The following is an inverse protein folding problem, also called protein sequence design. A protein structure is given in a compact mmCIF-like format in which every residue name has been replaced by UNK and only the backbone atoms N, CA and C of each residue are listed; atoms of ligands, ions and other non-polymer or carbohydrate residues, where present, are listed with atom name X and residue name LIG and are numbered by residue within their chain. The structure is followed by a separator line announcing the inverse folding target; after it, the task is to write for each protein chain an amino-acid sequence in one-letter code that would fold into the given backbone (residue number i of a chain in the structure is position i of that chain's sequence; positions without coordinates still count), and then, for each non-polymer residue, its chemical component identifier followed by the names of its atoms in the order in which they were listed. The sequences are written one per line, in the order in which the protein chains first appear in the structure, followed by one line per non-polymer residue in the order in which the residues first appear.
data_IF_565910357899
#
_entry.id   IF_565910357899
#
_cell.length_a   1.000
_cell.length_b   1.000
_cell.length_c   1.000
_cell.angle_alpha   90.00
_cell.angle_beta   90.00
_cell.angle_gamma   90.00
#
_symmetry.space_group_name_H-M   'P 1'
#
loop_
_entity.id
_entity.type
_entity.pdbx_description
1 polymer ?
#
# COMPACT_ATOMS: atom_id res chain seq x y z
N UNK A 1 -1.45 29.85 19.47
CA UNK A 1 -2.82 29.74 19.83
C UNK A 1 -3.74 28.60 18.67
N UNK A 2 -3.52 27.27 19.46
CA UNK A 2 -4.06 26.47 18.70
C UNK A 2 -6.17 26.67 19.17
N UNK A 3 -6.50 26.92 17.71
CA UNK A 3 -8.08 26.50 18.09
C UNK A 3 -8.22 24.89 18.05
N UNK A 4 -8.52 24.51 19.24
CA UNK A 4 -9.64 23.49 19.75
C UNK A 4 -10.87 23.67 19.08
N UNK A 5 -11.00 22.74 17.97
CA UNK A 5 -12.54 22.56 17.53
C UNK A 5 -12.61 20.99 18.21
N UNK A 6 -13.59 21.14 19.09
CA UNK A 6 -14.50 19.96 19.73
C UNK A 6 -15.44 19.75 19.04
N UNK A 7 -15.44 18.25 17.80
CA UNK A 7 -16.36 17.65 17.34
C UNK A 7 -17.21 16.61 18.16
N UNK A 8 -18.42 16.51 18.42
CA UNK A 8 -19.02 15.48 19.04
C UNK A 8 -18.81 14.51 18.77
N UNK A 9 -18.58 13.78 20.09
CA UNK A 9 -18.49 12.38 20.08
C UNK A 9 -19.74 11.66 19.46
N UNK A 10 -19.33 11.28 18.20
CA UNK A 10 -20.04 10.27 18.00
C UNK A 10 -19.45 8.92 17.84
N UNK A 11 -20.19 7.93 18.47
CA UNK A 11 -20.04 6.62 18.03
C UNK A 11 -19.53 6.49 17.04
N UNK A 12 -18.55 6.03 16.39
CA UNK A 12 -18.17 5.02 15.33
C UNK A 12 -18.57 3.70 15.46
N UNK A 13 -19.82 3.92 14.90
CA UNK A 13 -19.81 2.22 14.44
C UNK A 13 -18.75 1.71 13.84
N UNK A 14 -18.46 1.03 13.96
CA UNK A 14 -17.31 -0.51 13.79
C UNK A 14 -18.02 -0.43 12.46
N UNK A 15 -17.43 -0.05 11.44
CA UNK A 15 -17.50 -0.55 10.10
C UNK A 15 -16.84 -2.09 9.96
N UNK A 16 -17.94 -2.98 10.48
CA UNK A 16 -17.06 -4.16 9.98
C UNK A 16 -17.62 -4.59 8.51
N UNK A 17 -15.87 -4.16 8.13
CA UNK A 17 -15.81 -4.27 6.54
C UNK A 17 -16.21 -5.62 6.44
N UNK A 18 -17.69 -6.08 6.17
CA UNK A 18 -18.46 -7.55 6.01
C UNK A 18 -18.45 -7.73 4.17
N UNK A 19 -17.44 -6.81 3.85
CA UNK A 19 -17.14 -7.23 2.02
C UNK A 19 -15.79 -7.76 1.93
N UNK A 20 -15.49 -8.81 1.16
CA UNK A 20 -14.31 -9.51 1.07
C UNK A 20 -13.60 -10.12 2.48
N UNK A 21 -13.74 -11.93 2.68
CA UNK A 21 -13.35 -12.24 2.88
C UNK A 21 -11.64 -11.93 3.35
N UNK A 22 -11.02 -11.26 4.88
CA UNK A 22 -10.23 -10.91 5.22
C UNK A 22 -9.68 -11.94 4.68
N UNK A 23 -8.03 -11.76 4.68
CA UNK A 23 -7.08 -12.99 4.15
C UNK A 23 -7.35 -14.15 5.99
N UNK A 24 -7.41 -13.56 6.76
CA UNK A 24 -7.53 -14.46 8.05
C UNK A 24 -8.74 -15.21 7.66
N UNK A 25 -10.32 -14.93 7.09
CA UNK A 25 -11.24 -15.91 7.28
C UNK A 25 -10.46 -16.74 5.87
N UNK A 26 -9.80 -16.30 4.61
CA UNK A 26 -9.48 -17.25 3.55
C UNK A 26 -8.56 -18.85 3.80
N UNK A 27 -7.68 -18.45 4.98
CA UNK A 27 -6.89 -18.88 5.47
C UNK A 27 -7.78 -19.82 6.97
N UNK A 28 -8.62 -20.08 6.69
CA UNK A 28 -9.58 -21.00 7.61
C UNK A 28 -9.15 -20.34 9.64
N UNK A 29 -8.28 -19.24 9.21
CA UNK A 29 -8.46 -18.95 11.13
C UNK A 29 -6.59 -19.14 11.58
N UNK A 30 -6.18 -20.25 11.01
CA UNK A 30 -5.30 -20.75 11.08
C UNK A 30 -3.39 -20.33 10.64
N UNK A 31 -3.37 -18.94 11.52
CA UNK A 31 -2.39 -18.41 11.42
C UNK A 31 -2.39 -17.23 12.18
N UNK A 32 -1.41 -15.87 11.74
CA UNK A 32 -0.85 -15.17 12.74
C UNK A 32 -1.58 -13.85 11.88
N UNK A 33 -2.84 -13.13 11.73
CA UNK A 33 -3.24 -12.19 11.07
C UNK A 33 -3.08 -10.73 12.54
N UNK A 34 -3.08 -9.98 11.72
CA UNK A 34 -3.14 -8.42 11.92
C UNK A 34 -3.83 -7.79 10.77
N UNK A 35 -5.07 -6.67 12.31
CA UNK A 35 -5.65 -6.40 11.18
C UNK A 35 -5.25 -4.51 11.95
N UNK A 36 -4.92 -3.42 11.08
CA UNK A 36 -4.55 -2.21 11.07
C UNK A 36 -5.93 -1.16 10.83
N UNK A 37 -6.91 -0.65 11.44
CA UNK A 37 -7.70 -0.33 11.21
C UNK A 37 -8.07 0.81 10.61
N UNK A 38 -8.74 1.71 10.12
CA UNK A 38 -8.61 3.39 9.34
C UNK A 38 -8.31 3.95 10.67
N UNK A 39 -8.99 3.75 11.68
CA UNK A 39 -8.62 4.91 12.98
C UNK A 39 -7.05 4.93 13.85
N UNK A 40 -6.48 3.31 13.57
CA UNK A 40 -4.70 3.14 14.09
C UNK A 40 -4.32 3.89 12.80
N UNK A 41 -4.21 3.88 11.74
CA UNK A 41 -3.57 4.24 10.19
C UNK A 41 -3.91 6.10 10.45
N UNK A 42 -4.90 6.30 10.66
CA UNK A 42 -5.31 7.76 11.33
C UNK A 42 -4.03 8.14 11.77
N UNK A 43 -4.42 7.50 12.92
CA UNK A 43 -3.75 7.89 14.28
C UNK A 43 -2.14 8.12 14.44
N UNK A 44 -1.62 7.48 13.37
CA UNK A 44 -0.16 6.94 13.38
C UNK A 44 -0.07 8.46 11.92
N UNK A 45 -0.69 9.02 11.13
CA UNK A 45 -0.41 9.71 10.68
C UNK A 45 1.02 9.63 9.47
N UNK A 46 0.97 8.68 8.92
CA UNK A 46 2.41 8.19 8.65
C UNK A 46 2.99 8.71 6.83
N UNK A 47 3.95 9.46 6.77
CA UNK A 47 4.54 9.74 5.99
C UNK A 47 5.26 8.77 5.00
N UNK A 48 5.30 7.83 5.49
CA UNK A 48 5.91 6.45 5.14
C UNK A 48 5.32 5.39 5.46
N UNK A 49 5.07 4.03 5.26
CA UNK A 49 4.35 3.00 5.16
C UNK A 49 5.19 2.44 6.33
N UNK A 50 6.40 2.46 6.30
CA UNK A 50 6.96 1.86 7.27
C UNK A 50 6.30 2.15 8.74
N UNK A 51 6.15 3.46 9.16
CA UNK A 51 5.35 4.00 10.17
C UNK A 51 4.47 3.43 11.05
N UNK A 52 3.61 2.86 9.95
CA UNK A 52 2.51 1.91 10.53
C UNK A 52 2.99 0.53 10.42
N UNK A 53 3.22 -0.34 9.62
CA UNK A 53 3.57 -1.33 9.44
C UNK A 53 4.64 -1.87 10.25
N UNK A 54 5.49 -1.23 11.07
CA UNK A 54 6.52 -1.37 11.72
C UNK A 54 5.88 -1.50 12.85
N UNK A 55 4.71 -1.23 13.65
CA UNK A 55 3.66 -1.51 14.92
C UNK A 55 3.30 -2.83 14.70
N UNK A 56 3.39 -3.56 13.62
CA UNK A 56 3.25 -5.13 13.78
C UNK A 56 4.19 -6.20 14.17
N UNK A 57 3.67 -6.98 14.65
CA UNK A 57 5.20 -7.81 15.46
C UNK A 57 5.20 -8.93 14.29
N UNK A 58 6.53 -8.47 14.05
CA UNK A 58 7.11 -9.62 12.50
C UNK A 58 6.87 -9.40 11.73
N UNK A 59 6.64 -7.60 11.65
CA UNK A 59 6.75 -7.03 10.18
C UNK A 59 8.32 -6.19 10.57
N UNK A 60 9.13 -6.28 9.75
CA UNK A 60 10.17 -5.30 9.03
C UNK A 60 9.86 -4.18 7.75
N UNK A 61 9.61 -3.00 7.89
CA UNK A 61 9.90 -2.01 6.65
C UNK A 61 10.64 -1.23 7.15
N UNK A 62 12.37 -1.48 5.90
CA UNK A 62 13.21 -0.40 6.41
C UNK A 62 12.81 0.86 5.41
N UNK A 63 13.06 1.89 5.80
CA UNK A 63 13.21 3.08 4.80
C UNK A 63 14.24 3.40 4.88
N UNK A 64 14.53 3.62 2.97
CA UNK A 64 15.37 4.19 2.43
C UNK A 64 15.20 5.60 2.23
N UNK A 65 15.22 6.53 1.11
CA UNK A 65 15.29 7.56 0.83
C UNK A 65 13.47 7.94 -0.11
N UNK A 66 13.31 8.87 0.41
CA UNK A 66 11.66 9.23 -0.31
C UNK A 66 11.09 7.60 0.38
N UNK A 67 9.85 7.34 -0.44
CA UNK A 67 8.87 6.33 -0.82
C UNK A 67 10.03 4.76 -0.67
N UNK A 68 11.40 4.57 -0.60
CA UNK A 68 11.96 3.52 -0.80
C UNK A 68 12.37 2.66 0.45
N UNK A 69 11.69 1.37 0.16
CA UNK A 69 11.26 0.41 1.59
C UNK A 69 12.16 -0.65 1.24
N UNK A 70 12.07 -1.48 2.26
CA UNK A 70 12.52 -2.85 2.25
C UNK A 70 12.06 -3.60 3.28
N UNK A 71 10.78 -5.17 2.58
CA UNK A 71 10.19 -5.44 3.68
C UNK A 71 10.57 -6.85 4.17
N UNK A 72 10.23 -7.01 4.98
CA UNK A 72 10.14 -8.85 5.74
C UNK A 72 9.22 -9.07 6.22
N UNK A 73 9.11 -10.39 6.48
CA UNK A 73 7.79 -10.53 7.08
C UNK A 73 8.53 -12.19 8.04
N UNK A 74 8.74 -11.85 9.21
CA UNK A 74 9.04 -12.81 9.77
C UNK A 74 10.36 -13.70 9.21
N UNK A 75 10.99 -12.89 8.26
CA UNK A 75 12.30 -13.25 7.30
C UNK A 75 13.33 -12.67 6.86
N UNK A 76 14.07 -12.55 6.98
CA UNK A 76 15.27 -11.76 6.60
C UNK A 76 15.04 -10.78 5.21
N UNK A 77 15.64 -10.11 4.94
CA UNK A 77 15.38 -8.74 4.35
C UNK A 77 16.10 -9.12 3.21
N UNK A 78 15.46 -9.44 1.81
CA UNK A 78 16.24 -9.95 0.40
C UNK A 78 16.03 -11.23 0.64
N UNK A 79 15.15 -11.74 1.08
CA UNK A 79 15.00 -13.30 0.69
C UNK A 79 14.26 -13.43 -0.65
N UNK A 80 15.02 -14.68 -1.20
CA UNK A 80 14.09 -15.03 -2.19
C UNK A 80 15.05 -15.30 -3.51
N UNK A 81 14.35 -15.27 -4.81
CA UNK A 81 15.32 -15.54 -5.98
C UNK A 81 15.16 -14.02 -6.20
N UNK A 82 16.34 -13.59 -6.73
CA UNK A 82 16.63 -12.36 -7.21
C UNK A 82 16.14 -11.30 -6.20
N UNK A 83 16.32 -11.40 -4.93
CA UNK A 83 16.47 -10.75 -3.43
C UNK A 83 15.38 -10.15 -3.19
N UNK A 84 13.92 -10.39 -3.87
CA UNK A 84 13.01 -10.24 -4.27
C UNK A 84 11.64 -9.53 -2.94
N UNK A 85 12.20 -10.62 -2.06
CA UNK A 85 11.38 -10.89 -0.78
C UNK A 85 10.24 -12.07 -1.28
N UNK A 86 10.09 -12.40 -0.16
CA UNK A 86 8.90 -14.07 -0.24
C UNK A 86 7.84 -13.91 0.30
N UNK A 87 7.40 -12.76 -0.14
CA UNK A 87 6.25 -11.74 0.47
C UNK A 87 4.68 -11.67 -0.49
N UNK A 88 3.83 -11.39 -0.38
CA UNK A 88 2.90 -11.06 -1.66
C UNK A 88 1.96 -9.80 -1.00
N UNK A 89 2.06 -8.54 -1.66
CA UNK A 89 1.64 -7.19 -1.41
C UNK A 89 -0.19 -6.94 -2.41
N UNK A 90 -1.19 -7.65 -1.57
CA UNK A 90 -2.21 -7.24 -2.31
C UNK A 90 -3.14 -5.49 -1.94
N UNK A 91 -3.82 -5.78 -2.96
CA UNK A 91 -4.92 -4.83 -2.71
C UNK A 91 -6.24 -5.02 -3.15
N UNK A 92 -7.29 -5.40 -2.18
CA UNK A 92 -8.81 -6.12 -1.73
C UNK A 92 -8.31 -7.58 -2.29
N UNK A 93 -7.46 -7.89 -1.32
CA UNK A 93 -7.39 -9.59 -2.31
C UNK A 93 -6.77 -9.61 -3.30
N UNK A 94 -6.59 -8.89 -4.26
CA UNK A 94 -5.51 -9.05 -5.32
C UNK A 94 -4.52 -8.54 -5.25
N UNK A 95 -3.25 -9.69 -5.81
CA UNK A 95 -1.75 -9.42 -5.56
C UNK A 95 -1.37 -7.93 -6.59
N UNK A 96 -0.88 -7.19 -6.43
CA UNK A 96 -0.44 -6.01 -7.78
C UNK A 96 0.78 -6.51 -8.50
N UNK A 97 1.14 -7.19 -8.31
CA UNK A 97 2.08 -8.00 -9.03
C UNK A 97 1.43 -8.95 -9.53
N UNK A 98 2.16 -9.30 -10.78
CA UNK A 98 2.10 -11.04 -11.18
C UNK A 98 3.13 -11.79 -10.51
N UNK A 99 2.71 -13.27 -10.26
CA UNK A 99 3.48 -14.66 -9.62
C UNK A 99 4.73 -14.62 -10.02
N UNK A 100 5.68 -14.41 -9.34
CA UNK A 100 7.20 -14.18 -9.83
C UNK A 100 7.85 -13.13 -10.10
N UNK A 101 7.22 -11.91 -10.28
CA UNK A 101 7.63 -10.64 -9.84
C UNK A 101 7.89 -10.38 -8.86
N UNK A 102 8.97 -9.33 -8.43
CA UNK A 102 9.94 -8.14 -7.35
C UNK A 102 8.42 -7.60 -6.78
N UNK A 103 8.76 -7.99 -5.07
CA UNK A 103 7.77 -6.82 -4.48
C UNK A 103 8.36 -6.13 -3.58
N UNK A 104 9.49 -6.37 -3.38
CA UNK A 104 10.14 -5.82 -2.27
C UNK A 104 10.05 -4.17 -2.15
N UNK A 105 10.11 -3.48 -2.82
CA UNK A 105 9.72 -1.87 -2.76
C UNK A 105 8.48 -1.43 -3.71
N UNK A 106 7.54 -2.13 -3.63
CA UNK A 106 6.67 -1.46 -3.94
C UNK A 106 5.23 -1.43 -3.35
N UNK A 107 5.42 -1.16 -2.37
CA UNK A 107 4.10 -0.06 -1.43
C UNK A 107 3.64 0.72 -1.60
N UNK A 108 4.45 2.32 -2.01
CA UNK A 108 4.34 2.76 -2.57
C UNK A 108 3.26 2.95 -3.80
N UNK A 109 2.85 1.85 -4.29
CA UNK A 109 1.36 1.74 -5.35
C UNK A 109 0.19 1.40 -4.52
N UNK A 110 0.11 1.27 -2.96
CA UNK A 110 -0.78 1.36 -2.37
C UNK A 110 -1.31 2.44 -1.80
N UNK A 111 -1.96 2.85 -1.32
CA UNK A 111 -2.74 4.14 -0.81
C UNK A 111 -2.95 3.27 0.88
N UNK A 112 -1.58 3.00 1.34
CA UNK A 112 -1.82 2.74 2.68
C UNK A 112 -2.06 4.11 3.49
N UNK A 113 -2.50 5.48 3.50
CA UNK A 113 -2.34 6.38 4.14
C UNK A 113 -4.16 7.02 4.35
N UNK A 114 -4.70 6.01 3.72
CA UNK A 114 -6.41 6.41 3.79
C UNK A 114 -6.86 4.92 3.50
N UNK A 115 -6.57 4.27 3.93
CA UNK A 115 -6.92 2.42 3.71
C UNK A 115 -7.55 2.32 4.40
N UNK A 116 -8.82 1.26 4.31
CA UNK A 116 -9.95 1.12 5.46
C UNK A 116 -9.71 0.49 6.08
N UNK A 117 -8.64 -0.44 5.71
CA UNK A 117 -7.89 -1.17 6.70
C UNK A 117 -6.33 -1.61 6.03
N UNK A 118 -5.82 -2.34 6.91
CA UNK A 118 -4.24 -2.81 6.25
C UNK A 118 -3.98 -4.26 7.06
N UNK A 119 -4.23 -5.54 6.42
CA UNK A 119 -4.09 -7.02 6.56
C UNK A 119 -2.94 -7.49 6.86
N UNK A 120 -2.46 -7.64 7.45
CA UNK A 120 -1.22 -8.65 7.77
C UNK A 120 -1.10 -9.79 8.07
N UNK A 121 -0.84 -10.69 7.19
CA UNK A 121 -0.62 -12.32 7.64
C UNK A 121 0.95 -12.25 7.56
N UNK A 122 1.15 -13.12 8.23
CA UNK A 122 2.29 -13.19 8.83
C UNK A 122 2.54 -15.15 8.99
N UNK A 123 3.37 -15.68 7.64
CA UNK A 123 3.37 -17.22 7.75
C UNK A 123 2.52 -17.06 6.24
N UNK A 124 2.78 -18.88 6.43
CA UNK A 124 2.84 -19.53 4.75
C UNK A 124 1.70 -19.08 4.40
N UNK A 125 1.50 -18.59 3.24
CA UNK A 125 -0.02 -18.44 2.59
C UNK A 125 0.18 -18.31 1.33
N UNK A 126 0.75 -19.30 0.56
CA UNK A 126 1.57 -19.32 -0.64
C UNK A 126 0.34 -20.42 -1.92
N UNK A 127 -0.30 -21.13 -0.85
CA UNK A 127 -1.23 -21.93 -1.56
C UNK A 127 -3.05 -21.24 -1.31
N UNK A 128 -3.21 -20.03 -0.91
CA UNK A 128 -4.74 -18.94 -1.00
C UNK A 128 -4.33 -17.89 -1.80
N UNK A 129 -3.23 -17.08 -1.52
CA UNK A 129 -2.55 -15.92 -1.95
C UNK A 129 -1.61 -15.98 -3.24
N UNK A 130 -1.25 -17.45 -3.66
CA UNK A 130 -0.13 -17.44 -4.38
C UNK A 130 1.50 -17.48 -3.61
N UNK A 131 2.47 -17.90 -5.23
CA UNK A 131 3.46 -18.34 -4.93
C UNK A 131 4.18 -17.68 -4.10
N UNK A 132 4.43 -16.10 -4.58
CA UNK A 132 5.26 -15.14 -3.55
C UNK A 132 5.08 -15.30 -2.00
N UNK A 133 3.53 -15.57 -1.68
CA UNK A 133 3.12 -15.49 -0.19
C UNK A 133 3.93 -17.01 0.52
N UNK A 134 4.95 -16.50 0.71
CA UNK A 134 5.76 -17.93 1.59
C UNK A 134 6.17 -17.57 2.82
N UNK A 135 6.26 -16.15 2.84
CA UNK A 135 6.67 -15.68 4.82
C UNK A 135 5.31 -14.69 4.94
N UNK A 136 4.64 -14.44 3.86
CA UNK A 136 3.72 -13.52 4.42
C UNK A 136 2.68 -12.88 3.24
N UNK A 137 1.75 -11.81 4.08
CA UNK A 137 0.92 -11.15 2.65
C UNK A 137 0.89 -9.76 3.49
N UNK A 138 0.75 -8.53 2.83
CA UNK A 138 0.11 -7.49 3.17
C UNK A 138 -1.24 -7.11 2.38
N UNK A 139 -1.86 -6.87 2.97
CA UNK A 139 -3.46 -6.44 1.78
C UNK A 139 -3.78 -5.34 2.31
N UNK A 140 -3.85 -4.42 1.35
CA UNK A 140 -4.65 -3.08 1.62
C UNK A 140 -6.37 -3.07 1.02
N UNK A 141 -6.98 -2.62 2.19
CA UNK A 141 -8.95 -2.44 2.07
C UNK A 141 -8.78 -0.77 1.45
N UNK A 142 -9.48 -0.82 0.05
CA UNK A 142 -9.43 0.44 -0.71
C UNK A 142 -11.15 0.59 -0.06
N UNK A 143 -10.77 2.37 0.48
CA UNK A 143 -11.71 2.77 1.36
C UNK A 143 -13.01 2.67 0.28
N UNK A 144 -14.45 2.95 1.12
CA UNK A 144 -15.21 3.98 0.51
C UNK A 144 -16.09 4.55 1.51
N UNK A 145 -15.49 5.90 1.19
CA UNK A 145 -15.97 7.14 2.26
C UNK A 145 -17.31 7.59 2.03
N UNK A 146 -18.04 7.94 3.41
CA UNK A 146 -19.52 7.79 3.58
C UNK A 146 -19.68 9.79 3.86
N UNK A 147 -18.34 9.98 3.82
CA UNK A 147 -17.90 11.92 4.21
C UNK A 147 -17.39 12.26 3.40
N UNK A 148 -17.05 13.49 3.67
CA UNK A 148 -15.53 14.29 3.07
C UNK A 148 -14.94 14.76 4.09
N UNK A 149 -13.85 14.79 3.60
CA UNK A 149 -12.51 15.06 4.56
C UNK A 149 -11.39 15.91 3.98
N UNK A 150 -10.92 16.73 3.87
CA UNK A 150 -9.95 17.51 3.42
C UNK A 150 -8.48 17.50 4.96
N UNK A 151 -7.37 17.32 4.44
CA UNK A 151 -6.33 17.59 5.50
C UNK A 151 -5.22 17.71 4.77
N UNK A 152 -4.66 19.22 5.37
CA UNK A 152 -3.46 19.63 4.68
C UNK A 152 -2.12 19.23 5.68
N UNK A 153 -1.15 19.23 5.41
CA UNK A 153 0.12 18.78 6.37
C UNK A 153 1.45 19.52 5.53
N UNK A 154 1.98 20.28 6.49
CA UNK A 154 3.02 20.73 6.08
C UNK A 154 4.23 20.16 7.33
N UNK A 155 5.40 20.12 7.23
CA UNK A 155 6.56 19.60 7.87
C UNK A 155 8.11 19.94 7.37
N UNK A 156 9.31 19.80 8.17
CA UNK A 156 10.46 20.06 7.72
C UNK A 156 10.80 19.63 6.51
N UNK A 157 11.78 19.95 5.34
CA UNK A 157 12.22 19.86 4.45
C UNK A 157 11.38 19.51 3.09
N UNK A 158 10.70 20.80 3.67
CA UNK A 158 9.37 21.31 2.38
C UNK A 158 8.50 20.12 2.22
N UNK A 159 8.03 19.60 2.93
CA UNK A 159 7.01 18.40 3.52
C UNK A 159 5.75 19.01 3.18
N UNK A 160 5.41 18.95 2.37
CA UNK A 160 3.55 18.85 2.16
C UNK A 160 2.50 17.83 1.91
N UNK A 161 1.68 17.86 2.31
CA UNK A 161 0.66 16.69 2.10
C UNK A 161 -0.65 17.83 1.74
N UNK A 162 -1.39 16.98 0.82
CA UNK A 162 -2.58 16.93 1.11
C UNK A 162 -3.75 15.71 0.60
N UNK A 163 -4.65 15.50 1.67
CA UNK A 163 -5.22 14.30 1.58
C UNK A 163 -6.80 14.73 1.36
N UNK A 164 -8.09 14.07 0.31
CA UNK A 164 -9.08 14.29 0.20
C UNK A 164 -9.58 13.12 -0.09
N UNK A 165 -10.94 12.94 0.69
CA UNK A 165 -11.62 11.97 0.35
C UNK A 165 -13.12 12.78 0.86
N UNK A 166 -14.23 11.93 0.01
CA UNK A 166 -15.31 11.73 -0.04
C UNK A 166 -16.44 11.04 -0.73
N UNK A 167 -17.83 10.74 -0.39
CA UNK A 167 -18.25 9.67 -1.06
C UNK A 167 -20.18 10.70 -1.21
N UNK A 168 -20.53 10.01 -2.05
CA UNK A 168 -21.85 10.09 -2.00
C UNK A 168 -22.99 8.90 -2.24
N UNK A 169 -24.30 8.82 -1.32
CA UNK A 169 -25.07 7.74 -1.86
C UNK A 169 -26.51 8.13 -2.40
N UNK A 170 -26.66 7.16 -3.56
CA UNK A 170 -28.22 7.88 -4.07
C UNK A 170 -28.48 5.96 -4.50
N UNK A 171 -29.64 5.87 -3.65
CA UNK A 171 -30.48 4.55 -3.75
C UNK A 171 -29.56 3.70 -3.35
N UNK A 172 -29.12 2.40 -4.17
CA UNK A 172 -28.22 1.25 -4.18
C UNK A 172 -27.12 1.62 -4.82
N UNK A 173 -26.48 2.93 -5.17
CA UNK A 173 -25.11 3.15 -5.53
C UNK A 173 -24.65 3.47 -4.52
N UNK A 174 -23.34 3.84 -3.85
CA UNK A 174 -22.63 4.02 -2.98
C UNK A 174 -21.50 4.41 -3.74
N UNK A 175 -20.46 6.16 -4.19
CA UNK A 175 -19.55 6.25 -4.60
C UNK A 175 -18.56 7.04 -3.66
N UNK A 176 -17.53 6.50 -3.79
CA UNK A 176 -16.08 7.25 -2.90
C UNK A 176 -15.20 7.69 -3.75
N UNK A 177 -14.60 8.83 -3.43
CA UNK A 177 -13.22 8.72 -3.50
C UNK A 177 -11.94 9.40 -2.60
N UNK A 178 -10.68 8.95 -2.84
CA UNK A 178 -9.70 9.20 -1.98
C UNK A 178 -8.89 9.74 -2.77
N UNK A 179 -7.92 10.62 -2.32
CA UNK A 179 -6.81 11.27 -2.96
C UNK A 179 -5.48 11.89 -1.91
N UNK A 180 -4.38 11.58 -2.31
CA UNK A 180 -3.30 11.62 -1.27
C UNK A 180 -2.05 12.50 -2.59
N UNK A 181 -2.18 13.62 -2.16
CA UNK A 181 -0.79 14.60 -3.12
C UNK A 181 0.79 14.75 -1.86
N UNK A 182 1.16 14.13 -1.94
CA UNK A 182 2.26 14.50 -1.55
C UNK A 182 4.05 15.14 -1.65
N UNK A 183 4.54 15.60 -1.60
CA UNK A 183 5.83 16.22 -1.39
C UNK A 183 7.10 16.50 -0.59
N UNK A 184 7.92 16.03 -0.59
CA UNK A 184 9.16 16.50 -0.01
C UNK A 184 10.65 16.76 -0.46
N UNK A 185 11.08 17.82 -0.24
CA UNK A 185 12.47 18.05 -0.92
C UNK A 185 13.57 17.14 -0.16
N UNK A 186 13.40 16.15 0.42
CA UNK A 186 14.30 15.55 1.69
C UNK A 186 15.07 15.51 2.08
N UNK A 187 15.60 14.91 3.49
CA UNK A 187 16.40 15.59 4.64
C UNK A 187 18.09 15.72 3.72
N UNK A 188 18.42 15.33 2.58
CA UNK A 188 19.80 15.34 1.73
C UNK A 188 19.70 15.77 0.50
N UNK A 189 20.72 16.18 0.05
CA UNK A 189 20.70 16.81 -1.41
C UNK A 189 20.27 15.77 -2.08
N UNK A 190 19.40 16.38 -2.68
CA UNK A 190 19.03 15.34 -3.99
C UNK A 190 17.89 13.84 -3.77
N UNK A 191 17.36 14.52 -2.82
CA UNK A 191 16.88 12.89 -2.13
C UNK A 191 15.29 13.29 -1.70
N UNK A 192 14.93 14.25 -3.10
CA UNK A 192 13.40 14.40 -2.72
C UNK A 192 12.24 13.53 -3.07
N UNK A 193 10.73 14.07 -3.19
CA UNK A 193 9.86 12.83 -3.83
C UNK A 193 8.81 13.94 -3.89
N UNK A 194 7.95 13.46 -5.16
CA UNK A 194 6.66 13.64 -5.16
C UNK A 194 5.83 12.42 -5.24
N UNK A 195 4.74 12.04 -5.19
CA UNK A 195 4.03 11.06 -5.11
C UNK A 195 2.53 11.61 -4.74
N UNK A 196 1.59 11.22 -6.24
CA UNK A 196 0.00 11.12 -5.78
C UNK A 196 -1.07 9.70 -5.73
N UNK A 197 -1.77 9.57 -5.14
CA UNK A 197 -2.16 8.09 -4.99
C UNK A 197 -4.10 8.62 -4.86
N UNK A 198 -5.05 7.86 -6.25
CA UNK A 198 -6.14 8.16 -6.63
C UNK A 198 -6.43 7.02 -6.12
N UNK A 199 -7.92 6.84 -5.48
CA UNK A 199 -8.59 6.27 -5.29
C UNK A 199 -10.40 6.27 -5.60
N UNK A 200 -10.91 5.28 -7.00
CA UNK A 200 -12.26 5.90 -6.89
C UNK A 200 -12.79 4.36 -6.53
N UNK A 201 -14.20 4.59 -5.77
CA UNK A 201 -14.92 3.58 -5.58
C UNK A 201 -16.32 3.29 -5.73
N UNK A 202 -17.40 2.55 -6.22
CA UNK A 202 -18.25 2.21 -6.58
C UNK A 202 -18.68 0.99 -5.51
N UNK A 203 -19.94 0.78 -4.86
CA UNK A 203 -20.72 -0.26 -4.53
C UNK A 203 -22.34 -0.06 -5.09
N UNK A 204 -22.72 -1.20 -5.48
CA UNK A 204 -24.13 -1.34 -5.92
C UNK A 204 -24.53 -2.85 -5.64
N UNK A 205 -25.72 -2.49 -5.98
CA UNK A 205 -26.42 -4.28 -6.22
C UNK A 205 -26.76 -4.52 -7.66
N UNK A 206 -26.21 -5.71 -8.25
CA UNK A 206 -26.85 -6.14 -9.50
C UNK A 206 -27.72 -7.70 -9.59
N UNK A 207 -28.80 -7.43 -9.72
CA UNK A 207 -29.41 -8.88 -9.25
C UNK A 207 -28.90 -9.41 -8.78
N UNK A 208 -29.50 -9.70 -7.23
CA UNK A 208 -28.65 -10.08 -6.45
C UNK A 208 -27.23 -10.57 -5.94
N UNK A 209 -26.55 -9.77 -6.63
CA UNK A 209 -24.89 -9.55 -6.42
C UNK A 209 -24.66 -8.38 -6.09
N UNK A 210 -24.00 -8.49 -4.68
CA UNK A 210 -23.58 -6.84 -4.08
C UNK A 210 -21.98 -7.17 -4.79
N UNK A 211 -21.97 -5.82 -5.67
CA UNK A 211 -20.71 -6.05 -6.52
C UNK A 211 -20.14 -4.23 -5.68
N UNK A 212 -18.65 -4.35 -5.84
CA UNK A 212 -17.66 -3.29 -5.19
C UNK A 212 -16.78 -3.44 -6.60
N UNK A 213 -16.84 -2.29 -6.55
CA UNK A 213 -15.75 -2.06 -7.93
C UNK A 213 -14.80 -0.50 -7.71
N UNK A 214 -13.44 -0.49 -7.72
CA UNK A 214 -12.10 0.15 -7.33
C UNK A 214 -11.46 0.35 -8.62
N UNK A 215 -11.53 1.75 -8.73
CA UNK A 215 -10.01 2.16 -9.87
C UNK A 215 -9.26 3.03 -8.91
N UNK A 216 -7.80 2.11 -9.18
CA UNK A 216 -6.57 3.24 -8.03
C UNK A 216 -5.45 3.25 -9.13
N UNK A 217 -4.86 4.56 -9.26
CA UNK A 217 -3.84 4.94 -9.88
C UNK A 217 -3.19 5.53 -9.18
N UNK A 218 -1.61 5.72 -9.07
CA UNK A 218 -0.23 6.17 -8.37
C UNK A 218 0.77 6.78 -9.34
N UNK A 219 0.92 7.85 -9.08
CA UNK A 219 2.34 8.37 -9.47
C UNK A 219 3.38 8.76 -8.04
N UNK A 220 4.81 8.20 -8.70
CA UNK A 220 6.04 8.45 -8.12
C UNK A 220 6.91 8.85 -8.69
N UNK A 221 7.40 10.11 -8.36
CA UNK A 221 8.68 10.65 -9.01
C UNK A 221 9.79 10.81 -7.53
N UNK A 222 10.68 9.95 -7.35
CA UNK A 222 11.64 10.36 -6.55
C UNK A 222 12.94 10.20 -6.53
N UNK A 223 14.22 11.28 -6.11
CA UNK A 223 15.09 11.07 -6.05
C UNK A 223 15.78 9.90 -4.78
N UNK A 224 17.05 9.22 -5.45
CA UNK A 224 16.75 8.12 -4.97
C UNK A 224 19.02 8.30 -4.30
N UNK A 225 18.94 8.45 -2.68
CA UNK A 225 19.79 8.97 -2.00
C UNK A 225 20.91 7.48 -1.94
N UNK A 226 22.30 7.61 -2.47
CA UNK A 226 22.84 6.32 -2.15
C UNK A 226 23.40 6.48 -0.75
N UNK A 227 24.00 5.66 0.03
CA UNK A 227 24.52 5.56 1.26
C UNK A 227 25.77 6.45 1.44
N UNK A 228 25.57 6.97 2.83
CA UNK A 228 26.70 7.77 2.90
C UNK A 228 27.83 6.97 3.72
N UNK A 229 29.36 7.09 3.25
CA UNK A 229 30.00 6.06 3.76
C UNK A 229 31.19 7.10 4.82
N UNK A 230 31.32 6.10 5.51
CA UNK A 230 32.57 7.05 6.81
C UNK A 230 31.98 6.42 8.08
N UNK A 231 32.94 6.00 9.08
CA UNK A 231 33.09 5.83 10.21
C UNK A 231 32.15 6.77 10.83
N UNK A 232 30.88 6.48 11.50
CA UNK A 232 30.37 7.75 12.20
C UNK A 232 29.66 8.91 11.51
N UNK A 233 29.50 8.43 10.18
CA UNK A 233 29.45 9.56 9.05
C UNK A 233 28.22 10.71 9.42
N UNK A 234 26.77 9.70 10.41
CA UNK A 234 25.65 10.94 10.93
C UNK A 234 26.12 11.58 11.84
N UNK A 235 27.00 11.87 12.78
CA UNK A 235 28.13 12.74 13.66
C UNK A 235 28.27 14.03 12.37
N UNK A 236 28.51 13.99 11.19
CA UNK A 236 29.51 14.47 10.63
C UNK A 236 27.90 15.75 10.23
N UNK A 237 28.25 16.84 10.10
CA UNK A 237 27.01 17.79 9.65
C UNK A 237 26.85 17.84 8.17
N UNK A 238 28.17 17.71 7.65
CA UNK A 238 28.72 18.26 6.21
C UNK A 238 28.10 16.81 5.31
N UNK A 239 28.88 15.60 6.11
CA UNK A 239 28.68 14.12 5.54
C UNK A 239 27.23 13.83 5.59
N UNK A 240 26.33 14.32 6.30
CA UNK A 240 25.38 13.49 6.20
C UNK A 240 23.81 13.89 5.95
N UNK A 241 24.59 15.15 5.18
CA UNK A 241 23.31 15.83 4.46
C UNK A 241 23.78 15.49 2.75
N UNK A 242 25.07 15.26 2.50
CA UNK A 242 25.66 14.54 0.75
C UNK A 242 24.25 13.43 0.56
N UNK A 243 24.62 14.13 -1.36
CA UNK A 243 24.20 12.57 -1.68
C UNK A 243 25.09 11.83 -2.52
N UNK A 244 25.99 10.98 -2.46
CA UNK A 244 26.86 10.33 -3.42
C UNK A 244 26.43 9.84 -5.16
N UNK A 245 25.22 10.04 -5.09
CA UNK A 245 24.17 9.97 -5.94
C UNK A 245 23.29 10.67 -6.94
N UNK A 246 23.35 11.86 -6.88
CA UNK A 246 22.23 12.66 -7.25
C UNK A 246 21.81 12.59 -8.42
N UNK A 247 22.51 11.96 -9.70
CA UNK A 247 21.79 11.50 -10.89
C UNK A 247 20.99 10.13 -10.29
N UNK A 248 20.80 9.61 -9.21
CA UNK A 248 20.11 8.53 -8.83
C UNK A 248 18.69 8.51 -8.98
N UNK A 249 17.69 8.26 -9.42
CA UNK A 249 15.79 8.46 -9.54
C UNK A 249 15.38 6.75 -9.32
N UNK A 250 14.09 6.85 -8.84
CA UNK A 250 13.17 5.91 -9.56
C UNK A 250 11.76 6.83 -9.63
N UNK A 251 11.19 7.08 -11.07
CA UNK A 251 9.65 7.13 -11.49
C UNK A 251 8.88 5.93 -11.62
N UNK A 252 7.68 5.86 -11.09
CA UNK A 252 6.78 5.34 -11.25
C UNK A 252 5.41 5.40 -11.52
N UNK A 253 4.53 4.74 -12.35
CA UNK A 253 3.34 4.71 -12.11
C UNK A 253 2.86 3.39 -12.08
N UNK A 254 0.92 3.46 -11.44
CA UNK A 254 0.04 2.22 -11.68
C UNK A 254 -1.02 2.31 -11.44
N UNK A 255 -1.73 1.56 -12.55
CA UNK A 255 -3.21 2.49 -12.68
C UNK A 255 -3.78 0.30 -12.75
N UNK A 256 -4.99 0.32 -11.84
CA UNK A 256 -5.62 -1.18 -11.39
C UNK A 256 -6.88 -0.67 -11.63
N UNK A 257 -7.82 -1.68 -12.19
CA UNK A 257 -9.39 -1.76 -12.18
C UNK A 257 -9.79 -2.97 -11.75
N UNK A 258 -9.86 -2.96 -10.67
CA UNK A 258 -10.65 -4.50 -9.93
C UNK A 258 -12.35 -4.30 -9.37
N UNK A 259 -12.82 -5.40 -9.55
CA UNK A 259 -14.56 -5.36 -9.07
C UNK A 259 -14.65 -6.81 -8.68
N UNK A 260 -15.43 -6.93 -7.27
CA UNK A 260 -15.68 -8.10 -6.41
C UNK A 260 -16.98 -8.59 -6.75
N UNK A 261 -17.60 -9.30 -6.91
CA UNK A 261 -19.52 -9.40 -7.18
C UNK A 261 -19.25 -10.92 -6.70
N UNK A 262 -20.11 -10.32 -5.03
CA UNK A 262 -20.35 -11.51 -4.12
C UNK A 262 -21.95 -11.86 -4.31
N UNK A 263 -22.03 -13.48 -4.23
CA UNK A 263 -23.63 -13.77 -4.11
C UNK A 263 -23.46 -15.27 -3.40
N UNK A 264 -24.26 -15.80 -2.26
CA UNK A 264 -24.27 -16.98 -1.57
C UNK A 264 -22.66 -16.59 -1.06
N UNK A 265 -22.22 -17.98 -2.08
CA UNK A 265 -21.02 -18.36 -1.23
C UNK A 265 -20.08 -17.97 -2.24
N UNK A 266 -20.61 -17.66 -3.56
CA UNK A 266 -19.66 -17.22 -4.42
C UNK A 266 -19.49 -15.76 -4.08
N UNK A 267 -17.96 -15.98 -4.34
CA UNK A 267 -17.05 -15.02 -5.29
C UNK A 267 -16.63 -14.62 -6.25
N UNK A 268 -16.46 -13.61 -7.84
CA UNK A 268 -15.62 -13.32 -8.44
C UNK A 268 -14.94 -12.16 -8.05
N UNK A 269 -13.23 -11.83 -8.57
CA UNK A 269 -12.94 -10.56 -8.71
C UNK A 269 -11.88 -10.73 -10.15
N UNK A 270 -12.75 -9.67 -11.06
CA UNK A 270 -12.26 -9.62 -12.75
C UNK A 270 -10.85 -8.36 -11.86
N UNK A 271 -9.91 -8.54 -12.94
CA UNK A 271 -9.15 -7.70 -12.94
C UNK A 271 -7.95 -7.13 -14.14
N UNK A 272 -7.80 -5.84 -13.95
CA UNK A 272 -6.89 -5.52 -15.07
C UNK A 272 -5.79 -4.83 -14.34
N UNK A 273 -4.89 -4.70 -14.87
CA UNK A 273 -3.64 -3.71 -13.98
C UNK A 273 -2.33 -3.31 -14.96
N UNK A 274 -1.73 -2.34 -14.49
CA UNK A 274 -0.69 -1.78 -15.24
C UNK A 274 0.44 -1.05 -14.48
N UNK A 275 1.59 -1.16 -14.96
CA UNK A 275 2.42 -0.27 -14.14
C UNK A 275 4.11 -0.41 -14.63
N UNK A 276 4.38 0.62 -14.67
CA UNK A 276 5.48 1.12 -15.53
C UNK A 276 6.88 1.56 -14.17
N UNK A 277 8.05 1.45 -14.30
CA UNK A 277 8.72 2.15 -13.52
C UNK A 277 9.92 2.13 -14.15
N UNK A 278 10.77 3.27 -14.08
CA UNK A 278 12.77 3.40 -14.42
C UNK A 278 12.79 3.58 -12.89
N UNK A 279 14.18 2.91 -12.90
CA UNK A 279 15.03 2.83 -11.63
C UNK A 279 16.58 3.02 -11.75
N UNK A 280 17.22 3.96 -11.74
CA UNK A 280 18.66 3.47 -11.53
C UNK A 280 19.69 2.89 -10.66
N UNK A 281 19.82 1.73 -10.65
CA UNK A 281 20.20 0.84 -9.54
C UNK A 281 21.70 1.58 -8.90
N UNK A 282 21.91 2.92 -8.77
CA UNK A 282 22.81 3.30 -8.03
C UNK A 282 24.32 2.69 -7.10
N UNK A 283 23.17 1.42 -6.60
CA UNK A 283 24.35 0.51 -5.74
C UNK A 283 24.85 -0.51 -6.54
N UNK A 284 24.41 -0.79 -7.84
CA UNK A 284 25.22 -1.84 -8.98
C UNK A 284 26.31 -1.07 -9.38
N UNK A 285 27.55 -1.93 -10.21
CA UNK A 285 28.15 -1.23 -10.71
C UNK A 285 27.86 -0.78 -11.76
N UNK A 286 28.32 0.47 -12.62
CA UNK A 286 27.69 0.46 -13.95
C UNK A 286 26.76 1.20 -14.05
N UNK A 287 25.90 1.61 -12.72
CA UNK A 287 24.84 1.92 -12.31
C UNK A 287 24.18 1.76 -13.61
N UNK A 288 23.12 0.29 -13.88
CA UNK A 288 22.09 0.27 -14.55
C UNK A 288 20.72 1.04 -14.03
N UNK A 289 20.39 1.08 -15.45
CA UNK A 289 18.67 1.80 -15.40
C UNK A 289 17.99 0.60 -15.74
N UNK A 290 17.14 0.10 -14.85
CA UNK A 290 15.93 -0.88 -14.68
C UNK A 290 14.87 -0.25 -15.15
N UNK A 291 14.15 -0.55 -15.98
CA UNK A 291 12.93 -0.05 -16.91
C UNK A 291 11.76 -1.28 -16.96
N UNK A 292 10.68 -1.66 -15.80
CA UNK A 292 9.79 -2.43 -16.03
C UNK A 292 8.29 -1.65 -16.39
N UNK A 293 8.02 -2.55 -17.53
CA UNK A 293 6.59 -2.85 -18.13
C UNK A 293 5.81 -3.76 -17.94
N UNK A 294 4.46 -3.69 -17.11
CA UNK A 294 3.98 -4.60 -16.54
C UNK A 294 2.23 -4.68 -16.94
N UNK A 295 1.70 -5.92 -17.82
CA UNK A 295 0.12 -5.51 -18.16
C UNK A 295 -0.03 -6.98 -17.56
N UNK A 296 -1.46 -7.15 -16.92
CA UNK A 296 -2.09 -8.22 -17.13
C UNK A 296 -3.84 -8.05 -16.55
N UNK A 297 -4.21 -8.72 -16.80
CA UNK A 297 -6.11 -9.37 -16.97
C UNK A 297 -5.69 -10.54 -16.24
N UNK A 298 -6.95 -10.85 -15.43
CA UNK A 298 -7.47 -12.04 -14.75
C UNK A 298 -8.36 -11.94 -13.52
N UNK A 299 -9.03 -13.09 -13.26
CA UNK A 299 -9.94 -13.46 -12.82
C UNK A 299 -9.61 -14.34 -11.44
N UNK A 300 -10.14 -13.90 -9.93
CA UNK A 300 -10.07 -14.72 -9.09
C UNK A 300 -11.81 -15.26 -8.98
N UNK A 301 -11.94 -16.43 -8.73
CA UNK A 301 -12.89 -17.15 -8.24
C UNK A 301 -12.76 -17.94 -7.13
N UNK A 302 -13.75 -17.54 -5.85
CA UNK A 302 -13.68 -18.17 -4.85
C UNK A 302 -15.57 -18.68 -4.33
N UNK A 303 -15.43 -19.51 -3.42
CA UNK A 303 -16.12 -20.47 -3.63
C UNK A 303 -16.25 -20.89 -1.74
N UNK A 304 -16.97 -20.41 -1.14
CA UNK A 304 -17.33 -20.72 0.14
C UNK A 304 -17.93 -21.84 0.11
N UNK A 305 -17.25 -22.82 1.44
CA UNK A 305 -17.60 -24.46 1.67
C UNK A 305 -17.87 -23.95 3.04
N UNK A 306 -19.58 -24.47 3.23
CA UNK A 306 -20.40 -24.07 4.77
C UNK A 306 -20.17 -25.96 5.40
N UNK A 307 -19.11 -26.14 5.84
CA UNK A 307 -19.25 -27.47 6.51
C UNK A 307 -20.01 -27.61 7.43
N UNK A 308 -21.36 -27.90 7.47
CA UNK A 308 -22.46 -28.68 8.39
C UNK A 308 -21.66 -29.28 9.81
N UNK A 309 -21.77 -28.69 10.05
CA UNK A 309 -20.88 -29.23 11.78
C UNK A 309 -22.78 -29.43 12.31
#
# INVERSE_FOLDING_TARGET
SVVSAHAAENVIEEVVVTAGSSIQQRLGGSGSGTVLTAKEIQQVGATHASEALNRVAGVWVNRGSGQEHLTAIRSAVLTGSGACGEFSYLQDGIPIRPHGFCNINNLFELNTEQAAAVEVWRGPASAVLGGNALHGAINVITPVPDRSVIALEAGAYEFGRISLQGGVEQGSHRLGATFVGANSGGYRDDSGYGQQKLSLSHLTEVSGWAVRSHVTATLLNQETGGYVRGEKAYEDSDLRTTNPNPEAYRDAWSLRLNSEWSRDAWTLKPYIRRSQMAFLQHFLPGQPLEENDQSSIGMIVERGLSTAT
#
